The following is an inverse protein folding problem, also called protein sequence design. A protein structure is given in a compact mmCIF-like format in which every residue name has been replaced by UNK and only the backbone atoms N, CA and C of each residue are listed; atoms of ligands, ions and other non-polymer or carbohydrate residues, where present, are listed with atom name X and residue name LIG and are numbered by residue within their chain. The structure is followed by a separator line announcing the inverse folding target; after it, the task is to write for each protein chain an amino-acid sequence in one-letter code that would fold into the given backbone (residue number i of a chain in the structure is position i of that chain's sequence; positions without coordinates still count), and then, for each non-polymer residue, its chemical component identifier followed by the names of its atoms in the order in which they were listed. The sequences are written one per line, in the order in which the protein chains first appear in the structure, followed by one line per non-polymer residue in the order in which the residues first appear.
data_IF_156154651988
#
_entry.id   IF_156154651988
#
_cell.length_a   1.000
_cell.length_b   1.000
_cell.length_c   1.000
_cell.angle_alpha   90.00
_cell.angle_beta   90.00
_cell.angle_gamma   90.00
#
_symmetry.space_group_name_H-M   'P 1'
#
loop_
_entity.id
_entity.type
_entity.pdbx_description
1 polymer ?
#
# COMPACT_ATOMS: atom_id res chain seq x y z
N UNK A 1 22.08 7.98 7.60
CA UNK A 1 20.50 7.56 8.10
C UNK A 1 19.91 6.20 7.45
N UNK A 2 19.79 5.49 8.06
CA UNK A 2 18.87 4.16 7.83
C UNK A 2 17.74 4.39 7.42
N UNK A 3 17.48 4.64 5.86
CA UNK A 3 16.68 4.56 5.42
C UNK A 3 15.40 3.29 5.09
N UNK A 4 15.23 2.84 6.14
CA UNK A 4 13.76 1.69 6.25
C UNK A 4 12.77 2.37 5.44
N UNK A 5 12.52 1.79 4.40
CA UNK A 5 11.48 2.09 3.14
C UNK A 5 10.15 1.42 4.01
N UNK A 6 10.20 0.75 5.23
CA UNK A 6 9.12 0.09 5.60
C UNK A 6 8.01 0.66 6.67
N UNK A 7 9.11 1.35 6.99
CA UNK A 7 8.26 2.74 8.36
C UNK A 7 7.17 3.78 7.34
N UNK A 8 7.08 3.68 6.01
CA UNK A 8 6.50 4.84 5.99
C UNK A 8 5.84 3.83 4.40
N UNK A 9 4.16 4.03 4.40
CA UNK A 9 3.48 3.89 3.35
C UNK A 9 2.97 5.11 2.18
N UNK A 10 2.49 4.61 1.31
CA UNK A 10 1.81 5.62 0.39
C UNK A 10 0.88 4.92 -0.28
N UNK A 11 -0.46 5.33 -0.47
CA UNK A 11 -2.06 4.77 -0.79
C UNK A 11 -3.03 5.80 -0.62
N UNK A 12 -4.12 4.73 -1.21
CA UNK A 12 -4.98 5.60 -1.13
C UNK A 12 -6.05 5.15 -0.15
N UNK A 13 -7.04 5.32 0.70
CA UNK A 13 -7.76 5.04 1.57
C UNK A 13 -9.40 4.92 0.99
N UNK A 14 -9.53 4.66 -0.53
CA UNK A 14 -11.04 4.73 -1.06
C UNK A 14 -10.58 3.60 -2.26
N UNK A 15 -11.42 2.90 -2.97
CA UNK A 15 -12.09 2.10 -3.64
C UNK A 15 -13.20 2.89 -4.66
N UNK A 16 -13.14 2.51 -5.83
CA UNK A 16 -13.91 3.11 -6.70
C UNK A 16 -14.92 2.05 -6.93
N UNK A 17 -16.47 2.36 -6.30
CA UNK A 17 -17.38 1.34 -6.90
C UNK A 17 -17.87 1.05 -7.88
N UNK A 18 -18.00 -0.34 -7.88
CA UNK A 18 -18.22 -0.62 -9.40
C UNK A 18 -19.75 -0.05 -10.30
N UNK A 19 -20.53 -0.29 -9.41
CA UNK A 19 -21.67 0.24 -10.22
C UNK A 19 -21.85 2.11 -10.08
N UNK A 20 -21.92 2.67 -8.98
CA UNK A 20 -22.52 4.27 -8.62
C UNK A 20 -21.08 4.70 -9.26
N UNK A 21 -19.50 4.08 -9.58
CA UNK A 21 -18.68 5.12 -9.96
C UNK A 21 -18.40 5.86 -9.25
N UNK A 22 -18.32 6.39 -7.87
CA UNK A 22 -17.97 7.07 -6.87
C UNK A 22 -17.41 6.58 -5.83
N UNK A 23 -16.34 7.10 -5.50
CA UNK A 23 -15.49 6.80 -4.37
C UNK A 23 -15.96 6.18 -2.83
N UNK A 24 -15.50 5.30 -2.47
CA UNK A 24 -16.39 4.55 -1.43
C UNK A 24 -14.92 4.65 -0.40
N UNK A 25 -14.87 5.58 0.92
CA UNK A 25 -13.47 5.71 1.88
C UNK A 25 -13.88 4.71 2.88
N UNK A 26 -12.44 4.25 2.99
CA UNK A 26 -12.60 3.30 4.26
C UNK A 26 -11.45 4.03 5.09
N UNK A 27 -12.19 4.59 5.99
CA UNK A 27 -11.62 5.01 7.01
C UNK A 27 -10.70 4.14 8.69
N UNK A 28 -10.94 2.62 8.48
CA UNK A 28 -10.42 2.09 8.86
C UNK A 28 -8.95 1.77 8.38
N UNK A 29 -9.13 1.35 7.31
CA UNK A 29 -7.37 1.22 6.39
C UNK A 29 -6.67 2.36 6.73
N UNK A 30 -7.46 3.59 7.20
CA UNK A 30 -6.39 4.73 7.61
C UNK A 30 -5.78 5.04 8.98
N UNK A 31 -6.33 4.15 9.99
CA UNK A 31 -6.17 3.82 11.52
C UNK A 31 -5.10 2.96 11.39
N UNK A 32 -5.75 2.08 10.70
CA UNK A 32 -4.64 0.67 10.33
C UNK A 32 -3.35 0.83 9.98
N UNK A 33 -3.06 1.70 9.22
CA UNK A 33 -2.20 2.30 8.35
C UNK A 33 -1.10 3.01 9.16
N UNK A 34 -2.12 4.13 10.21
CA UNK A 34 -0.64 4.95 10.92
C UNK A 34 -0.39 3.98 12.20
N UNK A 35 -1.09 3.01 12.35
CA UNK A 35 -0.90 1.71 13.52
C UNK A 35 0.29 1.15 12.87
N UNK A 36 0.20 0.80 11.62
CA UNK A 36 1.65 -0.30 10.70
C UNK A 36 2.92 1.03 10.36
N UNK A 37 2.62 1.93 10.59
CA UNK A 37 3.22 2.98 9.52
C UNK A 37 3.85 4.28 10.69
N UNK A 38 4.93 4.10 10.95
CA UNK A 38 5.07 5.69 11.29
C UNK A 38 4.80 7.10 10.41
N UNK A 39 4.81 6.82 9.09
CA UNK A 39 3.50 7.66 8.45
C UNK A 39 3.22 7.17 7.50
N UNK A 40 1.72 7.62 7.55
CA UNK A 40 0.87 7.14 5.96
C UNK A 40 0.89 8.20 5.31
N UNK A 41 1.27 8.64 3.70
CA UNK A 41 1.28 9.33 2.77
C UNK A 41 -0.21 9.06 2.19
N UNK A 42 -1.11 9.62 2.23
CA UNK A 42 -2.53 8.97 2.03
C UNK A 42 -2.12 10.36 0.30
N UNK A 43 -2.69 9.09 -0.75
CA UNK A 43 -3.10 9.08 -1.77
C UNK A 43 -4.40 10.03 -2.31
N UNK A 44 -4.86 11.17 -1.70
CA UNK A 44 -6.19 11.92 -1.48
C UNK A 44 -6.67 12.01 -2.75
N UNK A 45 -7.85 11.49 -3.23
CA UNK A 45 -9.02 11.60 -4.04
C UNK A 45 -9.46 13.54 -3.85
N UNK A 46 -8.93 14.41 -4.53
CA UNK A 46 -9.48 15.84 -4.15
C UNK A 46 -9.55 16.25 -2.68
N UNK A 47 -8.87 15.54 -1.99
CA UNK A 47 -9.29 16.04 -0.73
C UNK A 47 -10.56 15.49 0.07
N UNK A 48 -11.37 14.70 -0.44
CA UNK A 48 -12.55 14.31 0.08
C UNK A 48 -12.51 13.40 1.08
N UNK A 49 -11.62 12.72 1.13
CA UNK A 49 -11.14 11.97 2.40
C UNK A 49 -11.79 12.61 3.86
N UNK A 50 -11.17 14.38 3.89
CA UNK A 50 -11.29 15.37 4.95
C UNK A 50 -13.04 15.23 5.41
N UNK A 51 -14.17 15.39 4.58
CA UNK A 51 -15.12 15.02 5.12
C UNK A 51 -15.07 14.04 6.18
N UNK A 52 -14.76 13.14 5.68
CA UNK A 52 -14.84 11.81 6.73
C UNK A 52 -14.14 12.12 7.71
N UNK A 53 -12.54 12.15 7.44
CA UNK A 53 -11.99 12.54 8.82
C UNK A 53 -12.31 13.24 9.71
N UNK A 54 -12.95 14.42 9.42
CA UNK A 54 -13.72 15.48 10.55
C UNK A 54 -15.05 15.26 10.75
N UNK A 55 -15.74 14.28 10.05
CA UNK A 55 -16.76 13.44 10.64
C UNK A 55 -16.73 12.47 11.55
N UNK A 56 -15.29 12.05 11.57
CA UNK A 56 -15.35 10.88 12.77
C UNK A 56 -14.52 11.03 13.42
N UNK A 57 -13.79 11.77 13.43
CA UNK A 57 -12.48 12.17 14.52
C UNK A 57 -12.33 13.97 15.29
N UNK A 58 -13.76 14.75 14.67
CA UNK A 58 -13.77 16.29 14.51
C UNK A 58 -12.64 16.56 14.56
N UNK A 59 -12.29 18.32 13.85
CA UNK A 59 -11.14 19.31 13.67
C UNK A 59 -10.16 19.11 14.44
N UNK A 60 -10.94 18.98 16.55
CA UNK A 60 -9.18 18.68 16.68
C UNK A 60 -8.08 17.39 16.24
N UNK A 61 -8.78 16.29 16.63
CA UNK A 61 -8.19 15.08 16.28
C UNK A 61 -7.72 15.24 14.99
N UNK A 62 -8.17 15.85 13.61
CA UNK A 62 -7.52 15.77 12.57
C UNK A 62 -6.31 16.64 12.63
N UNK A 63 -6.39 18.00 13.17
CA UNK A 63 -5.04 18.46 13.65
C UNK A 63 -4.62 17.98 14.29
N UNK A 64 -3.99 16.55 15.48
CA UNK A 64 -3.49 16.19 16.02
C UNK A 64 -2.67 15.48 15.14
N UNK A 65 -3.56 14.82 14.60
CA UNK A 65 -3.06 13.35 13.58
C UNK A 65 -1.72 14.65 12.18
N UNK A 66 -2.42 15.69 11.65
CA UNK A 66 -1.39 16.07 11.06
C UNK A 66 -0.52 17.05 11.55
N UNK A 67 -0.55 17.53 12.92
CA UNK A 67 0.61 17.45 13.37
C UNK A 67 1.47 16.75 13.87
N UNK A 68 0.74 15.55 13.99
CA UNK A 68 1.85 14.48 14.33
C UNK A 68 3.17 14.27 13.45
N UNK A 69 2.81 14.14 12.34
CA UNK A 69 3.41 14.06 10.88
C UNK A 69 2.76 12.17 10.68
N UNK A 70 1.76 11.54 11.51
CA UNK A 70 1.34 10.48 11.18
C UNK A 70 0.90 10.22 10.03
N UNK A 71 0.32 11.30 9.57
CA UNK A 71 -0.73 11.17 8.12
C UNK A 71 0.41 12.37 7.18
N UNK A 72 0.35 12.37 5.94
CA UNK A 72 1.05 13.54 5.32
C UNK A 72 -0.21 12.96 4.00
N UNK A 73 0.20 14.24 2.82
CA UNK A 73 -0.97 14.56 1.97
C UNK A 73 -0.46 14.37 0.62
N UNK A 74 -0.84 13.20 -0.41
CA UNK A 74 0.24 13.72 -1.54
C UNK A 74 -1.64 13.96 -2.64
N UNK A 75 -1.49 14.83 -3.76
CA UNK A 75 -2.82 14.88 -3.90
C UNK A 75 -2.52 15.19 -5.30
N UNK A 76 -1.77 14.84 -6.07
CA UNK A 76 -1.61 15.16 -7.64
C UNK A 76 -1.47 13.87 -8.44
N UNK A 77 -2.17 14.40 -9.47
CA UNK A 77 -3.05 13.12 -10.50
C UNK A 77 -2.18 13.00 -11.43
N UNK A 78 -1.16 11.90 -11.28
CA UNK A 78 -0.17 11.56 -12.62
C UNK A 78 -0.35 10.23 -12.78
N UNK A 79 -0.24 10.21 -14.22
CA UNK A 79 -0.82 9.04 -15.15
C UNK A 79 0.04 8.65 -16.30
N UNK A 80 0.66 7.68 -16.14
CA UNK A 80 1.34 7.37 -17.67
C UNK A 80 0.36 7.16 -18.43
N UNK A 81 0.26 7.65 -19.93
CA UNK A 81 -0.64 7.70 -20.39
C UNK A 81 -0.62 7.57 -22.06
N UNK A 82 -1.45 6.48 -22.52
CA UNK A 82 -1.08 6.71 -24.21
C UNK A 82 -1.39 8.24 -25.01
N UNK A 83 -0.18 8.29 -25.92
CA UNK A 83 -1.14 9.17 -26.88
C UNK A 83 -1.01 9.40 -28.00
N UNK A 84 -0.26 8.21 -28.73
CA UNK A 84 0.09 7.70 -30.28
C UNK A 84 -1.23 8.04 -30.88
N UNK A 85 -2.43 7.49 -30.09
CA UNK A 85 -3.77 7.35 -31.25
C UNK A 85 -4.16 9.16 -30.83
N UNK A 86 -4.26 9.84 -30.23
CA UNK A 86 -4.62 10.76 -29.19
C UNK A 86 -4.80 11.96 -29.99
N UNK A 87 -6.19 12.44 -30.70
CA UNK A 87 -6.00 13.84 -31.67
C UNK A 87 -6.18 15.11 -30.75
N UNK A 88 -5.48 15.12 -29.49
CA UNK A 88 -5.99 15.98 -28.71
C UNK A 88 -4.51 16.93 -28.55
N UNK A 89 -3.30 16.53 -29.50
CA UNK A 89 -2.13 17.45 -29.32
C UNK A 89 -1.10 17.09 -28.60
N UNK A 90 -1.34 15.88 -27.92
CA UNK A 90 -0.39 15.81 -26.48
C UNK A 90 1.15 15.13 -26.94
N UNK A 91 1.37 14.79 -28.27
CA UNK A 91 1.83 14.19 -28.98
C UNK A 91 3.04 15.64 -29.50
N UNK A 92 2.50 16.59 -28.91
CA UNK A 92 4.04 17.62 -29.66
C UNK A 92 4.20 17.67 -31.37
N UNK A 93 5.48 18.61 -31.30
CA UNK A 93 6.07 18.36 -32.33
C UNK A 93 7.29 17.81 -32.75
N UNK A 94 7.11 17.41 -34.48
CA UNK A 94 8.53 16.97 -34.98
C UNK A 94 9.61 17.67 -35.04
N UNK A 95 10.80 17.30 -35.14
CA UNK A 95 12.11 18.29 -35.36
C UNK A 95 12.11 19.35 -36.21
N UNK A 96 11.01 19.11 -36.94
CA UNK A 96 10.98 20.28 -37.84
C UNK A 96 9.81 21.55 -37.75
N UNK A 97 9.10 20.84 -36.68
CA UNK A 97 8.59 21.78 -35.96
C UNK A 97 6.32 21.74 -36.11
N UNK A 98 6.30 21.11 -37.11
CA UNK A 98 5.09 20.27 -37.71
C UNK A 98 4.50 19.10 -36.35
N UNK A 99 3.33 19.40 -36.40
CA UNK A 99 2.30 18.31 -35.91
C UNK A 99 2.97 16.78 -35.68
N UNK A 100 3.22 15.79 -34.55
CA UNK A 100 2.85 14.12 -34.81
C UNK A 100 1.65 14.10 -35.56
N UNK A 101 1.66 13.10 -36.59
CA UNK A 101 0.72 12.51 -37.61
C UNK A 101 0.27 11.17 -36.03
N UNK A 102 -0.89 10.92 -36.00
CA UNK A 102 -1.53 9.70 -35.30
C UNK A 102 -0.77 8.57 -36.16
N UNK A 103 -0.28 7.23 -34.76
CA UNK A 103 0.26 6.53 -34.98
C UNK A 103 -0.50 5.24 -35.83
N UNK A 104 0.13 4.49 -36.23
CA UNK A 104 -1.03 3.22 -36.51
C UNK A 104 -1.38 2.22 -35.06
N UNK A 105 -2.30 1.29 -35.59
CA UNK A 105 -2.11 0.26 -34.79
C UNK A 105 -0.80 -0.39 -34.40
N UNK A 106 -0.82 -1.25 -33.20
CA UNK A 106 0.17 -1.75 -32.31
C UNK A 106 1.95 -0.63 -32.45
N UNK A 107 1.65 0.46 -32.36
CA UNK A 107 2.34 1.98 -32.62
C UNK A 107 1.50 3.04 -31.64
N UNK A 108 2.59 3.26 -30.47
CA UNK A 108 2.64 3.88 -29.31
C UNK A 108 3.56 5.07 -29.10
N UNK A 109 2.93 5.72 -28.64
CA UNK A 109 3.73 7.19 -27.98
C UNK A 109 3.09 7.02 -26.06
N UNK A 110 3.83 7.80 -25.50
CA UNK A 110 3.29 7.27 -24.08
C UNK A 110 3.98 8.47 -23.46
N UNK A 111 2.78 9.14 -22.94
CA UNK A 111 3.46 10.30 -21.82
C UNK A 111 3.44 10.19 -20.00
N UNK A 112 3.65 11.12 -19.56
CA UNK A 112 2.95 11.06 -18.08
C UNK A 112 2.23 12.45 -17.94
N UNK A 113 0.94 11.89 -18.44
CA UNK A 113 -0.30 13.00 -17.99
C UNK A 113 -0.52 13.51 -16.76
N UNK A 114 -0.33 15.10 -16.57
CA UNK A 114 -0.69 15.45 -15.53
C UNK A 114 -1.65 16.53 -15.64
N UNK A 115 -2.39 17.21 -14.71
CA UNK A 115 -3.46 17.91 -14.45
C UNK A 115 -2.84 19.09 -15.34
N UNK A 116 -3.02 19.66 -16.64
CA UNK A 116 -3.06 21.14 -16.88
C UNK A 116 -3.29 22.43 -16.13
N UNK A 117 -4.06 22.40 -15.05
CA UNK A 117 -4.21 23.82 -13.99
C UNK A 117 -4.52 22.69 -12.62
N UNK A 118 -3.26 22.23 -12.23
CA UNK A 118 -2.92 21.48 -10.78
C UNK A 118 -3.16 22.38 -9.91
N UNK A 119 -2.83 23.84 -10.01
CA UNK A 119 -3.50 24.78 -8.96
C UNK A 119 -5.03 25.59 -8.93
N UNK A 120 -5.69 25.61 -10.03
CA UNK A 120 -6.99 25.53 -9.69
C UNK A 120 -7.95 24.14 -9.33
N UNK A 121 -7.37 23.12 -9.27
CA UNK A 121 -8.02 21.66 -8.57
C UNK A 121 -7.46 22.05 -7.59
N UNK A 122 -6.55 22.00 -6.88
CA UNK A 122 -6.17 21.82 -5.67
C UNK A 122 -6.90 23.55 -5.16
N UNK A 123 -6.61 24.28 -5.60
CA UNK A 123 -8.09 25.33 -4.99
C UNK A 123 -9.57 25.22 -4.97
N UNK A 124 -9.75 24.62 -5.80
CA UNK A 124 -11.55 24.07 -5.77
C UNK A 124 -11.29 22.99 -4.94
N UNK A 125 -10.27 22.06 -4.48
CA UNK A 125 -10.34 21.16 -3.72
C UNK A 125 -10.36 21.89 -2.35
N UNK A 126 -9.67 22.58 -1.71
CA UNK A 126 -8.92 23.29 -0.61
C UNK A 126 -10.63 23.94 -0.25
N UNK A 127 -11.40 24.61 -1.44
CA UNK A 127 -12.60 24.83 -0.83
C UNK A 127 -13.91 24.58 -0.41
N UNK A 128 -13.53 22.79 -0.57
CA UNK A 128 -14.55 22.05 -0.19
C UNK A 128 -14.52 21.81 1.10
N UNK A 129 -13.47 22.25 1.86
CA UNK A 129 -13.34 22.11 3.05
C UNK A 129 -14.18 22.86 3.79
N UNK A 130 -14.77 23.99 3.70
CA UNK A 130 -15.45 25.16 4.15
C UNK A 130 -16.70 24.39 4.01
N UNK A 131 -17.51 23.45 3.10
CA UNK A 131 -18.82 23.04 3.09
C UNK A 131 -18.91 21.84 4.17
N UNK A 132 -17.60 21.38 4.70
CA UNK A 132 -17.89 20.07 5.99
C UNK A 132 -18.63 20.73 7.14
N UNK A 133 -19.95 19.81 7.62
CA UNK A 133 -21.27 20.29 8.34
C UNK A 133 -20.28 20.55 9.82
N UNK A 134 -19.51 19.94 10.52
CA UNK A 134 -18.76 19.95 11.32
C UNK A 134 -17.72 20.50 11.84
N UNK A 135 -17.74 21.79 10.92
CA UNK A 135 -16.60 22.70 11.31
C UNK A 135 -16.82 23.98 11.47
N UNK A 136 -16.42 25.01 12.16
CA UNK A 136 -16.79 26.29 12.45
C UNK A 136 -15.68 27.17 10.99
N UNK A 137 -15.83 28.06 10.06
CA UNK A 137 -15.64 28.46 9.33
C UNK A 137 -14.08 28.83 9.56
N UNK A 138 -13.56 29.38 11.08
CA UNK A 138 -12.11 29.89 11.17
C UNK A 138 -11.58 28.44 11.49
N UNK A 139 -12.10 27.71 12.03
CA UNK A 139 -11.53 25.80 11.27
C UNK A 139 -11.14 25.80 10.23
N UNK A 140 -12.38 25.81 9.35
CA UNK A 140 -11.91 25.49 7.99
C UNK A 140 -10.29 25.80 7.22
N UNK A 141 -10.52 27.25 7.57
CA UNK A 141 -9.40 28.37 7.59
C UNK A 141 -8.16 26.91 7.96
N UNK A 142 -8.22 27.42 9.07
CA UNK A 142 -6.76 26.05 9.57
C UNK A 142 -6.67 24.74 9.30
N UNK A 143 -7.90 24.45 8.84
CA UNK A 143 -7.32 22.97 8.66
C UNK A 143 -7.22 23.26 7.02
N UNK A 144 -7.48 23.94 6.40
CA UNK A 144 -6.80 24.06 4.78
C UNK A 144 -5.25 24.57 5.10
N UNK A 145 -4.91 25.17 6.18
CA UNK A 145 -3.27 25.59 6.29
C UNK A 145 -2.56 24.47 7.12
N UNK A 146 -3.08 23.40 8.01
CA UNK A 146 -2.84 22.24 8.03
C UNK A 146 -2.26 21.22 6.90
N UNK A 147 -3.35 21.28 6.02
CA UNK A 147 -3.33 20.29 4.91
C UNK A 147 -2.46 20.88 4.03
N UNK A 148 -2.51 22.23 3.52
CA UNK A 148 -1.64 22.29 2.77
C UNK A 148 0.29 22.57 3.29
N UNK A 149 0.18 22.90 5.00
CA UNK A 149 1.65 22.21 5.27
C UNK A 149 1.99 21.04 6.01
N UNK A 150 1.18 19.95 4.89
CA UNK A 150 1.38 18.51 5.16
C UNK A 150 0.99 17.67 3.76
N UNK A 151 0.86 18.85 2.74
CA UNK A 151 1.33 18.10 1.10
C UNK A 151 2.65 17.90 0.55
N UNK A 152 2.94 16.81 0.58
CA UNK A 152 3.85 15.92 -0.13
C UNK A 152 4.04 15.95 -1.81
N UNK A 153 4.96 16.22 -2.32
CA UNK A 153 5.12 16.48 -3.85
C UNK A 153 5.89 15.44 -4.21
N UNK A 154 5.86 14.79 -5.63
CA UNK A 154 6.99 14.21 -6.79
C UNK A 154 8.06 15.44 -6.57
N UNK A 155 9.28 14.61 -6.50
CA UNK A 155 10.25 15.58 -7.27
C UNK A 155 10.07 16.16 -8.83
N UNK A 156 10.64 16.99 -9.24
CA UNK A 156 10.17 17.45 -10.40
C UNK A 156 10.64 16.45 -11.94
N UNK A 157 11.80 15.91 -11.30
CA UNK A 157 12.48 15.22 -12.13
C UNK A 157 11.92 13.66 -12.23
N UNK A 158 11.18 13.46 -10.99
CA UNK A 158 10.28 11.89 -11.35
C UNK A 158 9.40 11.72 -12.19
N UNK A 159 8.88 12.36 -12.90
CA UNK A 159 8.17 12.10 -14.15
C UNK A 159 9.44 11.67 -15.37
N UNK A 160 10.40 12.54 -15.46
CA UNK A 160 11.40 11.85 -16.67
C UNK A 160 12.20 10.55 -16.27
N UNK A 161 12.14 10.14 -14.81
CA UNK A 161 12.16 9.06 -14.51
C UNK A 161 11.66 7.62 -14.57
N UNK A 162 10.24 8.11 -14.42
CA UNK A 162 9.46 7.31 -14.94
C UNK A 162 8.89 6.90 -16.39
N UNK A 163 9.36 7.90 -17.63
CA UNK A 163 9.43 7.82 -18.58
C UNK A 163 10.80 6.76 -18.97
N UNK A 164 11.69 7.50 -18.63
CA UNK A 164 13.04 7.16 -19.53
C UNK A 164 13.40 5.31 -18.88
N UNK A 165 13.19 5.21 -17.35
CA UNK A 165 13.18 3.28 -17.40
C UNK A 165 11.46 2.87 -17.74
N UNK A 166 10.76 3.01 -18.03
CA UNK A 166 9.58 2.75 -19.36
C UNK A 166 10.76 2.50 -20.55
N UNK A 167 10.66 3.73 -21.51
CA UNK A 167 11.75 3.41 -22.29
C UNK A 167 12.84 2.61 -22.72
N UNK A 168 13.50 2.21 -21.36
CA UNK A 168 14.45 1.38 -21.41
C UNK A 168 13.90 0.14 -21.58
N UNK A 169 13.35 -0.36 -20.62
CA UNK A 169 12.66 -1.73 -20.31
C UNK A 169 12.05 -2.20 -21.34
N UNK A 170 11.26 -1.37 -22.47
CA UNK A 170 11.01 -1.90 -23.60
C UNK A 170 12.30 -1.67 -25.03
N UNK A 171 13.09 -0.87 -24.72
CA UNK A 171 14.12 -0.90 -25.73
C UNK A 171 15.35 -1.97 -25.38
N UNK A 172 15.19 -2.86 -24.24
CA UNK A 172 15.71 -3.90 -24.32
C UNK A 172 15.33 -4.66 -23.69
N UNK A 173 13.70 -5.33 -24.30
CA UNK A 173 13.05 -6.09 -24.20
C UNK A 173 12.57 -7.13 -22.81
N UNK A 174 12.66 -6.54 -22.05
CA UNK A 174 12.54 -7.09 -20.05
C UNK A 174 11.77 -7.73 -20.26
N UNK A 175 11.67 -9.17 -19.05
CA UNK A 175 11.16 -10.27 -19.29
C UNK A 175 9.83 -10.10 -19.32
N UNK A 176 10.04 -9.30 -17.84
CA UNK A 176 7.99 -8.87 -17.28
C UNK A 176 7.20 -8.36 -18.73
N UNK A 177 8.09 -7.60 -19.78
CA UNK A 177 7.01 -7.39 -20.90
C UNK A 177 6.30 -8.65 -21.14
N UNK A 178 6.90 -9.76 -21.23
CA UNK A 178 6.00 -10.97 -22.25
C UNK A 178 5.05 -11.38 -21.04
N UNK A 179 5.19 -11.14 -19.58
CA UNK A 179 4.21 -11.68 -18.40
C UNK A 179 3.10 -10.50 -18.84
N UNK A 180 3.45 -8.96 -18.67
CA UNK A 180 1.90 -7.74 -18.75
C UNK A 180 1.53 -8.47 -19.90
N UNK A 181 2.27 -8.91 -21.23
CA UNK A 181 1.16 -8.73 -22.43
C UNK A 181 0.31 -10.20 -22.10
N UNK A 182 0.65 -11.33 -21.53
CA UNK A 182 -0.12 -12.24 -21.29
C UNK A 182 -1.19 -11.68 -20.10
N UNK A 183 -0.84 -11.25 -19.30
CA UNK A 183 -1.85 -11.05 -17.91
C UNK A 183 -2.60 -10.35 -18.66
N UNK A 184 -2.29 -9.13 -19.65
CA UNK A 184 -3.57 -8.45 -20.70
C UNK A 184 -4.51 -8.80 -21.40
N UNK A 185 -3.93 -9.77 -21.88
CA UNK A 185 -4.38 -10.95 -23.18
C UNK A 185 -5.68 -11.59 -22.09
N UNK A 186 -4.99 -12.24 -20.96
CA UNK A 186 -6.13 -12.99 -20.00
C UNK A 186 -7.18 -12.56 -19.39
N UNK A 187 -6.64 -11.27 -19.19
CA UNK A 187 -7.93 -10.62 -18.59
C UNK A 187 -8.72 -9.82 -19.55
N UNK A 188 -7.96 -9.24 -20.80
CA UNK A 188 -9.17 -9.10 -21.96
C UNK A 188 -10.06 -9.73 -22.59
N UNK A 189 -10.15 -10.85 -22.77
CA UNK A 189 -10.46 -11.94 -23.21
C UNK A 189 -11.10 -12.95 -22.29
N UNK A 190 -10.98 -12.59 -21.19
CA UNK A 190 -11.60 -13.57 -19.68
C UNK A 190 -10.95 -15.05 -20.19
N UNK A 191 -9.76 -14.99 -20.19
CA UNK A 191 -9.67 -16.66 -20.54
C UNK A 191 -8.38 -16.87 -19.22
N UNK A 192 -8.08 -18.02 -19.01
CA UNK A 192 -7.36 -18.31 -17.76
C UNK A 192 -6.19 -19.16 -18.08
N UNK A 193 -5.26 -19.75 -19.51
CA UNK A 193 -4.37 -19.57 -19.80
C UNK A 193 -4.81 -19.55 -21.81
N UNK A 194 -3.25 -19.12 -22.09
CA UNK A 194 -2.90 -19.21 -23.48
C UNK A 194 -1.09 -19.76 -23.83
N UNK A 195 -1.25 -20.09 -25.12
CA UNK A 195 0.03 -20.47 -25.50
C UNK A 195 1.16 -19.60 -25.34
N UNK A 196 1.63 -19.65 -23.81
CA UNK A 196 2.56 -18.71 -24.22
C UNK A 196 4.33 -18.83 -24.77
N UNK A 197 4.11 -20.02 -25.05
CA UNK A 197 5.69 -20.29 -26.00
C UNK A 197 5.27 -20.02 -27.51
N UNK A 198 3.98 -20.19 -28.07
CA UNK A 198 3.88 -19.51 -29.26
C UNK A 198 4.30 -18.10 -29.23
N UNK A 199 4.02 -17.57 -28.52
CA UNK A 199 3.98 -15.62 -28.32
C UNK A 199 5.22 -15.66 -28.89
N UNK A 200 5.25 -14.49 -29.82
CA UNK A 200 6.16 -13.61 -29.95
C UNK A 200 6.22 -12.09 -30.59
N UNK A 201 7.22 -11.26 -30.39
CA UNK A 201 7.04 -10.21 -30.16
C UNK A 201 8.34 -9.83 -30.44
N UNK A 202 8.41 -8.28 -30.82
CA UNK A 202 9.65 -7.09 -30.96
C UNK A 202 9.13 -6.14 -30.91
N UNK A 203 10.32 -5.26 -30.07
CA UNK A 203 9.72 -3.74 -29.75
C UNK A 203 10.86 -3.28 -30.34
N UNK A 204 10.64 -2.06 -31.26
CA UNK A 204 11.45 -1.19 -31.84
C UNK A 204 10.99 0.25 -30.98
N UNK A 205 11.89 1.07 -30.33
CA UNK A 205 11.68 2.56 -30.17
C UNK A 205 12.96 3.62 -31.14
N UNK A 206 11.76 4.35 -31.41
CA UNK A 206 12.28 5.05 -32.39
C UNK A 206 13.09 6.71 -31.98
N UNK A 207 13.50 7.27 -32.71
CA UNK A 207 14.22 8.91 -32.16
C UNK A 207 13.68 9.46 -31.44
N UNK A 208 12.19 9.52 -31.65
CA UNK A 208 10.79 10.21 -31.50
C UNK A 208 10.09 9.83 -30.05
N UNK A 209 11.00 8.39 -29.51
CA UNK A 209 10.65 7.84 -28.47
C UNK A 209 8.84 6.94 -28.67
N UNK A 210 8.72 6.82 -30.03
CA UNK A 210 7.79 6.26 -30.27
C UNK A 210 7.92 4.75 -30.56
N UNK A 211 7.20 3.64 -29.88
CA UNK A 211 7.06 2.24 -29.74
C UNK A 211 6.32 1.63 -30.53
N UNK A 212 6.80 0.46 -31.75
CA UNK A 212 6.57 0.09 -32.64
C UNK A 212 6.52 -1.43 -31.82
N UNK A 213 5.11 -2.62 -32.04
CA UNK A 213 5.40 -3.47 -31.51
C UNK A 213 4.65 -4.60 -33.07
N UNK A 214 5.99 -5.54 -33.40
CA UNK A 214 5.98 -5.97 -33.81
C UNK A 214 4.96 -7.62 -33.48
N UNK A 215 4.03 -8.37 -33.56
CA UNK A 215 3.93 -9.73 -32.62
C UNK A 215 2.78 -10.46 -33.06
N UNK A 216 2.69 -11.39 -33.35
CA UNK A 216 1.98 -12.80 -33.75
C UNK A 216 0.67 -12.88 -32.91
N UNK A 217 0.24 -11.76 -31.54
CA UNK A 217 -0.69 -11.98 -30.90
C UNK A 217 -2.12 -12.71 -31.62
N UNK A 218 -2.18 -11.56 -32.60
CA UNK A 218 -3.52 -11.74 -33.13
C UNK A 218 -3.71 -12.66 -34.08
N UNK A 219 -2.82 -13.29 -34.67
CA UNK A 219 -2.92 -14.76 -35.47
C UNK A 219 -3.03 -15.88 -34.40
N UNK A 220 -2.23 -15.80 -33.08
CA UNK A 220 -1.94 -16.35 -32.20
C UNK A 220 -3.24 -17.24 -31.43
N UNK A 221 -3.99 -16.00 -31.01
CA UNK A 221 -5.20 -16.04 -30.65
C UNK A 221 -6.77 -16.25 -31.96
N UNK A 222 -6.48 -15.65 -32.96
CA UNK A 222 -7.74 -15.68 -34.11
C UNK A 222 -8.08 -14.38 -33.46
N UNK A 223 -7.34 -13.44 -33.00
CA UNK A 223 -8.65 -11.65 -32.23
C UNK A 223 -8.01 -10.70 -33.67
N UNK A 224 -9.19 -9.42 -33.90
CA UNK A 224 -8.72 -8.79 -34.86
C UNK A 224 -7.34 -7.96 -34.32
N UNK A 225 -7.06 -6.77 -35.27
CA UNK A 225 -6.06 -6.16 -34.74
C UNK A 225 -5.83 -5.38 -34.09
N UNK A 226 -7.40 -4.32 -33.79
CA UNK A 226 -7.87 -3.89 -32.67
C UNK A 226 -7.71 -4.19 -30.86
N UNK A 227 -8.26 -5.91 -30.93
CA UNK A 227 -8.40 -6.30 -29.75
C UNK A 227 -6.90 -6.35 -29.40
N UNK A 228 -5.63 -7.12 -30.27
CA UNK A 228 -4.46 -7.16 -30.39
C UNK A 228 -3.92 -6.10 -30.04
N UNK A 229 -4.03 -4.65 -30.42
CA UNK A 229 -3.48 -3.54 -29.92
C UNK A 229 -3.72 -3.17 -28.35
N UNK A 230 -5.20 -3.16 -28.03
CA UNK A 230 -5.36 -2.76 -26.89
C UNK A 230 -4.88 -3.63 -26.22
N UNK A 231 -4.79 -5.03 -25.92
CA UNK A 231 -3.96 -5.67 -25.38
C UNK A 231 -2.35 -5.38 -24.93
N UNK A 232 -1.70 -4.88 -26.19
CA UNK A 232 -0.25 -5.00 -26.01
C UNK A 232 -0.70 -3.27 -25.47
N UNK A 233 -1.53 -2.13 -25.80
CA UNK A 233 -1.61 -1.02 -24.88
C UNK A 233 -1.84 -1.39 -23.34
N UNK A 234 -2.77 -2.02 -22.72
CA UNK A 234 -2.87 -2.59 -21.28
C UNK A 234 -1.33 -2.93 -20.83
N UNK A 235 -0.25 -4.13 -21.65
CA UNK A 235 0.82 -4.43 -21.24
C UNK A 235 1.73 -3.14 -20.78
N UNK A 236 1.79 -2.45 -22.01
CA UNK A 236 2.79 -1.58 -22.31
C UNK A 236 2.73 -0.36 -20.48
N UNK A 237 1.48 -0.18 -20.87
CA UNK A 237 1.06 0.71 -19.72
C UNK A 237 0.86 0.09 -18.22
N UNK A 238 0.79 -0.97 -17.82
CA UNK A 238 1.20 -1.82 -16.79
C UNK A 238 2.91 -1.76 -16.37
N UNK A 239 3.44 -1.77 -17.78
CA UNK A 239 5.11 -1.73 -17.27
C UNK A 239 5.11 0.20 -16.85
N UNK A 240 4.51 1.04 -17.51
CA UNK A 240 4.46 2.12 -17.26
C UNK A 240 4.01 2.53 -15.72
N UNK A 241 2.87 2.04 -15.32
CA UNK A 241 1.94 2.04 -13.93
C UNK A 241 3.33 1.20 -13.09
N UNK A 242 4.25 0.49 -13.36
CA UNK A 242 5.32 -0.22 -12.46
C UNK A 242 6.13 0.41 -11.86
N UNK A 243 6.82 1.18 -12.94
CA UNK A 243 7.70 2.31 -13.26
C UNK A 243 7.24 3.65 -11.82
N UNK A 244 5.96 3.92 -12.30
CA UNK A 244 5.43 4.90 -11.45
C UNK A 244 5.47 4.56 -10.01
N UNK A 245 5.00 3.61 -10.01
CA UNK A 245 5.05 2.83 -8.62
C UNK A 245 6.78 2.82 -7.67
N UNK A 246 7.55 2.39 -8.38
CA UNK A 246 9.11 2.29 -7.90
C UNK A 246 9.19 3.81 -7.55
N UNK A 247 9.06 4.64 -8.50
CA UNK A 247 9.16 5.99 -8.63
C UNK A 247 8.82 6.84 -6.98
N UNK A 248 6.91 6.00 -6.81
CA UNK A 248 6.68 6.48 -5.77
C UNK A 248 7.07 6.44 -4.35
N UNK A 249 7.51 5.54 -4.47
CA UNK A 249 8.72 3.98 -3.53
C UNK A 249 9.61 5.28 -3.08
N UNK A 250 10.41 5.22 -4.32
CA UNK A 250 11.65 5.81 -3.94
C UNK A 250 11.87 7.31 -3.83
N UNK A 251 10.61 8.30 -4.38
CA UNK A 251 10.62 9.84 -3.79
C UNK A 251 10.10 9.78 -2.51
N UNK A 252 8.71 9.42 -1.79
CA UNK A 252 8.20 9.20 -0.54
C UNK A 252 9.10 8.27 0.24
N UNK A 253 9.92 7.65 -0.05
CA UNK A 253 10.71 6.54 1.05
C UNK A 253 10.14 5.78 1.87
N UNK A 254 8.66 5.53 0.95
CA UNK A 254 7.58 4.54 1.40
C UNK A 254 7.50 3.31 0.33
N UNK A 255 6.97 2.10 1.14
CA UNK A 255 6.18 1.08 0.95
C UNK A 255 4.95 1.36 0.35
N UNK A 256 4.50 0.71 -0.82
CA UNK A 256 3.21 1.09 -1.57
C UNK A 256 2.67 -0.62 -2.00
N UNK A 257 1.14 -0.47 -2.11
CA UNK A 257 0.35 -1.47 -2.59
C UNK A 257 0.78 -1.95 -4.02
N UNK A 258 0.87 -2.85 -4.49
CA UNK A 258 0.69 -3.29 -6.07
C UNK A 258 -1.20 -3.55 -6.44
N UNK A 259 -1.35 -3.56 -7.73
CA UNK A 259 -2.57 -4.08 -7.93
C UNK A 259 -2.29 -5.59 -8.14
N UNK A 260 -3.69 -6.01 -7.82
CA UNK A 260 -3.11 -7.93 -8.53
C UNK A 260 -2.53 -8.45 -9.88
N UNK A 261 -2.35 -7.54 -10.96
CA UNK A 261 -1.64 -7.87 -11.93
C UNK A 261 -0.28 -7.42 -12.59
N UNK A 262 0.05 -6.58 -10.96
CA UNK A 262 1.46 -5.84 -11.24
C UNK A 262 2.31 -6.45 -10.41
N UNK A 263 2.51 -7.29 -9.95
CA UNK A 263 2.76 -8.34 -8.72
C UNK A 263 4.11 -9.12 -9.45
N UNK A 264 3.13 -10.12 -9.99
CA UNK A 264 3.91 -10.99 -11.25
C UNK A 264 4.38 -9.79 -12.10
N UNK A 265 4.49 -9.21 -12.63
CA UNK A 265 5.43 -8.15 -13.28
C UNK A 265 6.83 -7.66 -12.50
N UNK A 266 6.54 -7.21 -11.11
CA UNK A 266 7.76 -6.78 -10.45
C UNK A 266 8.18 -7.68 -9.80
N UNK A 267 7.94 -8.72 -9.75
CA UNK A 267 8.77 -9.93 -9.37
C UNK A 267 10.20 -10.42 -10.27
N UNK A 268 9.50 -10.37 -11.64
CA UNK A 268 10.62 -10.55 -12.68
C UNK A 268 11.86 -9.42 -12.33
N UNK A 269 11.04 -8.14 -12.44
CA UNK A 269 11.91 -6.83 -12.25
C UNK A 269 12.88 -6.89 -11.10
N UNK A 270 12.69 -7.78 -10.16
CA UNK A 270 13.23 -8.02 -8.69
C UNK A 270 13.85 -9.17 -8.77
N UNK A 271 13.94 -10.19 -9.83
CA UNK A 271 14.53 -11.58 -9.69
C UNK A 271 15.77 -11.87 -8.99
N UNK A 272 16.39 -10.50 -8.89
CA UNK A 272 17.90 -10.39 -7.82
C UNK A 272 17.54 -9.87 -6.31
N UNK A 273 16.54 -9.41 -6.20
CA UNK A 273 15.99 -8.68 -4.70
C UNK A 273 14.57 -9.02 -4.13
N UNK A 274 14.08 -10.06 -4.29
CA UNK A 274 12.62 -10.47 -3.90
C UNK A 274 12.73 -11.78 -3.17
N UNK A 275 12.19 -11.15 -1.74
CA UNK A 275 11.40 -12.31 -0.83
C UNK A 275 10.66 -11.44 0.25
N UNK A 276 10.92 -10.09 0.13
CA UNK A 276 10.55 -9.40 1.66
C UNK A 276 10.12 -8.32 1.34
N UNK A 277 8.76 -7.64 0.43
CA UNK A 277 8.24 -6.56 0.26
C UNK A 277 6.74 -6.41 -0.05
N UNK A 278 6.14 -7.06 0.34
CA UNK A 278 4.30 -6.79 -0.12
C UNK A 278 4.49 -6.66 0.90
N UNK A 279 3.40 -5.46 1.38
CA UNK A 279 2.75 -4.38 2.39
C UNK A 279 1.51 -5.09 2.29
N UNK A 280 0.46 -5.64 0.95
CA UNK A 280 -0.65 -5.69 1.05
C UNK A 280 -0.87 -6.60 2.34
N UNK A 281 -0.15 -7.87 1.65
CA UNK A 281 -0.04 -8.98 2.38
C UNK A 281 -0.69 -8.55 3.46
N UNK A 282 0.22 -7.86 4.58
CA UNK A 282 0.47 -7.44 5.80
C UNK A 282 -0.89 -6.76 6.57
N UNK A 283 -1.45 -6.07 5.56
CA UNK A 283 -2.58 -5.28 5.59
C UNK A 283 -3.76 -6.17 6.04
N UNK A 284 -4.04 -7.10 4.41
CA UNK A 284 -5.00 -7.97 5.06
C UNK A 284 -4.44 -8.97 6.58
N UNK A 285 -3.64 -9.43 6.47
CA UNK A 285 -3.22 -10.27 7.34
C UNK A 285 -3.22 -9.42 8.89
N UNK A 286 -3.19 -8.02 8.94
CA UNK A 286 -3.44 -7.48 10.30
C UNK A 286 -4.86 -7.10 10.32
N UNK A 287 -5.55 -6.53 9.32
CA UNK A 287 -7.03 -6.92 9.14
C UNK A 287 -8.19 -8.17 9.62
N UNK A 288 -7.08 -9.15 9.40
CA UNK A 288 -7.33 -10.92 10.16
C UNK A 288 -7.10 -10.86 11.26
N UNK A 289 -5.97 -10.17 12.09
CA UNK A 289 -5.48 -10.80 13.25
C UNK A 289 -6.86 -9.78 14.11
N UNK A 290 -7.32 -8.67 13.53
CA UNK A 290 -7.68 -7.23 14.26
C UNK A 290 -9.36 -7.60 14.43
N UNK A 291 -9.97 -8.84 13.22
CA UNK A 291 -11.35 -8.53 13.05
C UNK A 291 -11.60 -9.73 13.83
N UNK A 292 -10.94 -10.10 15.05
CA UNK A 292 -11.08 -11.42 15.87
C UNK A 292 -11.93 -11.12 17.16
N UNK A 293 -12.93 -11.74 17.88
CA UNK A 293 -13.89 -11.59 18.67
C UNK A 293 -13.24 -10.86 20.00
N UNK A 294 -12.19 -10.47 20.36
CA UNK A 294 -11.12 -10.09 21.67
C UNK A 294 -11.09 -9.00 21.53
N UNK A 295 -10.99 -8.48 20.08
CA UNK A 295 -10.64 -6.89 19.82
C UNK A 295 -11.47 -6.26 19.04
N UNK A 296 -11.80 -5.10 19.91
CA UNK A 296 -13.21 -4.63 19.92
C UNK A 296 -13.25 -3.98 18.44
N UNK A 297 -14.23 -4.21 17.62
CA UNK A 297 -14.27 -4.06 15.91
C UNK A 297 -14.17 -2.72 15.51
N UNK A 298 -13.33 -2.14 15.08
CA UNK A 298 -12.70 -1.10 14.33
C UNK A 298 -13.86 -0.34 14.16
N UNK A 299 -14.54 -0.93 12.58
CA UNK A 299 -15.64 -0.14 12.03
C UNK A 299 -16.46 0.36 13.13
N UNK A 300 -17.35 -0.38 13.94
CA UNK A 300 -18.22 0.04 15.01
C UNK A 300 -17.97 0.97 15.98
N UNK A 301 -16.33 0.68 17.09
CA UNK A 301 -15.73 1.80 17.34
C UNK A 301 -15.49 3.33 16.62
N UNK A 302 -15.46 3.37 15.16
CA UNK A 302 -15.01 4.76 14.71
C UNK A 302 -17.04 5.42 14.60
N UNK A 303 -17.56 4.50 14.08
CA UNK A 303 -19.05 4.49 13.93
C UNK A 303 -19.64 5.13 15.32
N UNK A 304 -19.36 4.68 16.59
CA UNK A 304 -19.36 4.97 17.82
C UNK A 304 -18.69 6.16 18.43
N UNK A 305 -17.64 6.71 17.92
CA UNK A 305 -16.78 7.90 18.15
C UNK A 305 -16.03 7.53 19.36
N UNK A 306 -15.64 6.45 19.36
CA UNK A 306 -14.80 6.29 20.96
C UNK A 306 -13.79 5.79 20.75
N UNK A 307 -13.36 6.62 19.57
CA UNK A 307 -11.45 6.74 19.30
C UNK A 307 -10.92 7.40 19.90
N UNK A 308 -10.18 7.51 20.67
CA UNK A 308 -9.50 8.62 21.55
C UNK A 308 -7.89 8.36 20.66
N UNK A 309 -8.16 9.74 19.73
CA UNK A 309 -6.57 10.20 18.67
C UNK A 309 -5.20 10.29 19.78
N UNK A 310 -5.79 11.20 20.49
CA UNK A 310 -4.22 11.57 21.99
C UNK A 310 -3.79 10.21 21.74
N UNK A 311 -4.64 9.21 22.44
CA UNK A 311 -4.31 7.63 22.76
C UNK A 311 -3.54 6.94 21.99
N UNK A 312 -4.44 6.89 20.74
CA UNK A 312 -3.91 6.31 19.36
C UNK A 312 -2.34 6.70 19.17
N UNK A 313 -2.26 8.36 19.20
CA UNK A 313 -0.97 9.10 18.93
C UNK A 313 0.37 8.41 20.01
N UNK A 314 0.04 8.43 21.15
CA UNK A 314 0.60 8.04 22.16
C UNK A 314 0.91 6.21 21.86
N UNK A 315 0.08 5.64 21.67
CA UNK A 315 0.46 4.30 21.69
C UNK A 315 1.13 3.78 20.80
N UNK A 316 1.34 4.84 19.26
CA UNK A 316 2.05 4.85 18.13
C UNK A 316 3.14 4.72 18.29
N UNK A 317 3.73 5.97 19.28
CA UNK A 317 4.67 6.07 19.70
C UNK A 317 5.39 5.10 20.54
N UNK A 318 4.88 4.21 20.97
CA UNK A 318 5.56 3.59 21.97
C UNK A 318 6.50 2.25 21.82
N UNK A 319 7.62 1.73 22.94
CA UNK A 319 8.40 1.17 21.78
C UNK A 319 7.58 -0.58 21.77
N UNK A 320 6.30 -0.27 22.44
CA UNK A 320 5.59 -1.82 21.96
C UNK A 320 5.23 -1.73 20.72
N UNK A 321 4.47 -0.62 20.31
CA UNK A 321 3.91 -0.90 19.47
C UNK A 321 4.95 -0.87 18.32
N UNK A 322 6.31 0.12 18.35
CA UNK A 322 7.40 -0.28 17.42
C UNK A 322 8.09 -1.77 17.16
N UNK A 323 7.87 -2.87 18.36
CA UNK A 323 7.95 -3.88 18.40
C UNK A 323 7.28 -5.07 17.70
N UNK A 324 5.74 -4.52 17.86
CA UNK A 324 5.13 -5.01 17.01
C UNK A 324 4.63 -4.96 15.32
N UNK A 325 5.57 -3.58 15.30
CA UNK A 325 5.55 -3.78 13.71
C UNK A 325 6.69 -3.93 13.35
N UNK A 326 7.81 -4.20 13.92
CA UNK A 326 9.37 -5.08 13.62
C UNK A 326 8.80 -6.13 13.31
N UNK A 327 7.86 -7.11 14.46
CA UNK A 327 7.73 -8.43 14.94
C UNK A 327 6.63 -9.00 13.44
N UNK A 328 5.51 -8.14 12.93
CA UNK A 328 4.81 -8.37 11.88
C UNK A 328 5.46 -8.18 10.27
N UNK A 329 6.47 -7.68 10.16
CA UNK A 329 7.31 -7.28 8.97
C UNK A 329 8.31 -8.73 9.30
N UNK A 330 8.69 -9.52 10.32
CA UNK A 330 9.48 -10.49 10.62
C UNK A 330 9.00 -11.85 10.65
N UNK A 331 7.66 -11.85 10.63
CA UNK A 331 7.04 -13.29 10.55
C UNK A 331 6.74 -13.25 9.03
N UNK A 332 7.86 -14.22 8.18
CA UNK A 332 7.44 -14.87 7.36
C UNK A 332 6.12 -15.49 7.37
N UNK A 333 5.65 -15.54 6.16
CA UNK A 333 4.12 -16.08 5.92
C UNK A 333 3.37 -17.06 6.91
N UNK A 334 3.44 -16.94 7.79
CA UNK A 334 2.67 -17.94 8.37
C UNK A 334 1.45 -18.22 7.79
N UNK A 335 0.59 -19.68 7.48
CA UNK A 335 -0.44 -20.07 7.01
C UNK A 335 -1.48 -19.71 8.84
N UNK A 336 -2.53 -19.03 7.91
CA UNK A 336 -3.46 -18.44 9.09
C UNK A 336 -3.69 -18.85 10.34
N UNK A 337 -3.71 -20.62 10.34
CA UNK A 337 -4.05 -21.20 11.23
C UNK A 337 -3.31 -21.17 11.82
N UNK A 338 -1.87 -21.63 11.93
CA UNK A 338 -1.02 -21.55 12.69
C UNK A 338 -1.43 -20.54 13.78
N UNK A 339 -1.52 -19.53 13.44
CA UNK A 339 -1.76 -17.94 13.94
C UNK A 339 -3.22 -17.88 14.26
N UNK A 340 -4.14 -18.87 14.35
CA UNK A 340 -4.80 -18.70 14.90
C UNK A 340 -4.72 -18.85 16.40
N UNK A 341 -4.44 -20.16 16.16
CA UNK A 341 -4.02 -21.11 17.20
C UNK A 341 -3.31 -21.04 18.57
N UNK A 342 -2.28 -19.76 18.29
CA UNK A 342 -1.14 -19.26 18.81
C UNK A 342 -1.78 -17.97 19.32
N UNK A 343 -2.75 -17.33 18.61
CA UNK A 343 -3.24 -15.88 19.25
C UNK A 343 -4.57 -16.56 20.63
N UNK A 344 -5.03 -17.63 20.03
CA UNK A 344 -6.23 -18.27 20.82
C UNK A 344 -5.01 -18.80 22.53
N UNK A 345 -4.20 -19.08 21.92
CA UNK A 345 -3.43 -19.34 23.24
C UNK A 345 -2.88 -17.68 23.91
N UNK A 346 -2.36 -17.09 23.22
CA UNK A 346 -2.48 -15.51 23.87
C UNK A 346 -3.49 -14.77 24.57
N UNK A 347 -4.41 -14.92 23.82
CA UNK A 347 -5.93 -14.87 24.14
C UNK A 347 -6.72 -15.55 25.56
N UNK A 348 -6.28 -16.73 25.30
CA UNK A 348 -6.35 -17.59 26.56
C UNK A 348 -6.08 -17.23 27.56
N UNK A 349 -4.16 -16.65 27.62
CA UNK A 349 -3.36 -16.16 28.41
C UNK A 349 -3.95 -14.42 29.11
N UNK A 350 -4.66 -14.12 28.06
CA UNK A 350 -4.95 -12.57 28.39
C UNK A 350 -6.45 -12.70 29.36
N UNK A 351 -7.00 -13.69 28.98
CA UNK A 351 -8.19 -13.82 29.50
C UNK A 351 -8.61 -14.42 31.54
N UNK A 352 -7.40 -15.01 31.36
CA UNK A 352 -6.83 -15.46 32.54
C UNK A 352 -6.79 -14.26 33.67
N UNK A 353 -6.37 -13.32 33.07
CA UNK A 353 -5.24 -12.21 33.73
C UNK A 353 -6.51 -11.38 33.60
N UNK A 354 -7.66 -11.32 33.32
CA UNK A 354 -8.73 -10.52 33.29
C UNK A 354 -9.96 -10.83 34.55
N UNK A 355 -10.06 -12.21 34.57
CA UNK A 355 -10.92 -12.82 35.31
C UNK A 355 -10.62 -13.15 36.65
N UNK A 356 -9.29 -12.50 37.23
CA UNK A 356 -8.65 -12.77 38.58
C UNK A 356 -8.83 -11.59 39.28
N UNK A 357 -9.98 -11.67 40.52
CA UNK A 357 -9.49 -10.44 41.38
C UNK A 357 -8.48 -10.04 42.34
N UNK A 358 -8.11 -9.35 42.08
CA UNK A 358 -6.95 -8.96 43.60
C UNK A 358 -5.48 -10.10 43.28
N UNK A 359 -4.46 -9.14 43.65
CA UNK A 359 -3.30 -9.15 44.52
C UNK A 359 -2.28 -10.08 43.82
N UNK A 360 -0.79 -9.17 43.77
CA UNK A 360 0.46 -10.50 43.77
C UNK A 360 0.80 -11.25 42.63
N UNK A 361 1.15 -10.77 41.64
CA UNK A 361 2.22 -11.40 40.39
C UNK A 361 2.75 -10.24 39.32
N UNK A 362 2.96 -9.33 39.49
CA UNK A 362 4.52 -9.01 38.84
C UNK A 362 5.69 -8.92 39.11
N UNK A 363 6.02 -10.28 38.88
CA UNK A 363 7.38 -10.89 38.49
C UNK A 363 7.97 -12.01 37.75
N UNK A 364 7.47 -12.33 36.86
CA UNK A 364 7.79 -13.32 35.90
C UNK A 364 8.16 -12.89 34.38
N UNK A 365 8.61 -11.72 34.22
CA UNK A 365 9.71 -11.23 32.88
C UNK A 365 11.71 -10.62 33.00
N UNK A 366 11.97 -11.86 33.92
CA UNK A 366 13.76 -11.61 34.24
C UNK A 366 13.81 -12.75 34.88
N UNK A 367 14.11 -13.75 34.34
CA UNK A 367 15.10 -14.99 34.29
C UNK A 367 15.07 -16.19 33.20
N UNK A 368 15.49 -16.07 32.18
CA UNK A 368 15.58 -17.18 31.36
C UNK A 368 17.14 -16.92 30.85
N UNK A 369 17.66 -16.85 32.02
CA UNK A 369 19.20 -17.35 31.92
C UNK A 369 19.88 -17.94 33.34
N UNK A 370 20.11 -19.54 33.06
CA UNK A 370 20.33 -20.21 33.87
C UNK A 370 19.27 -20.82 34.76
N UNK A 371 18.97 -22.13 35.37
CA UNK A 371 18.68 -22.75 36.38
C UNK A 371 17.52 -23.77 36.32
N UNK A 372 18.01 -25.08 35.97
CA UNK A 372 17.32 -26.27 36.30
C UNK A 372 16.69 -26.23 37.94
N UNK A 373 15.19 -26.36 38.05
CA UNK A 373 15.03 -26.98 39.21
C UNK A 373 14.33 -28.76 39.43
N UNK A 374 14.98 -29.21 39.61
CA UNK A 374 14.68 -30.63 39.69
C UNK A 374 13.48 -30.93 40.34
N UNK A 375 13.08 -32.36 40.32
CA UNK A 375 11.60 -32.91 40.90
C UNK A 375 10.69 -33.01 40.48
N UNK A 376 10.04 -33.39 38.96
CA UNK A 376 9.27 -34.69 38.55
C UNK A 376 9.81 -35.21 37.34
N UNK A 377 10.14 -36.61 37.42
CA UNK A 377 10.13 -37.71 36.48
C UNK A 377 10.71 -37.67 35.27
N UNK A 378 11.73 -38.11 34.60
CA UNK A 378 12.20 -38.66 33.50
C UNK A 378 11.48 -39.61 33.10
N UNK A 379 10.79 -39.65 31.92
CA UNK A 379 10.99 -40.06 30.58
C UNK A 379 10.28 -39.56 29.54
N UNK A 380 10.98 -39.56 28.17
CA UNK A 380 11.13 -39.63 26.75
C UNK A 380 11.81 -38.55 25.54
N UNK A 381 13.10 -38.76 25.65
CA UNK A 381 13.79 -38.78 24.79
C UNK A 381 14.85 -37.75 24.23
N UNK A 382 16.08 -37.36 24.62
CA UNK A 382 16.43 -36.50 23.87
C UNK A 382 16.78 -36.01 22.15
N UNK A 383 16.16 -35.54 21.41
CA UNK A 383 16.06 -34.67 20.17
C UNK A 383 15.40 -33.47 20.31
N UNK A 384 14.80 -32.88 20.75
CA UNK A 384 14.49 -31.70 20.65
C UNK A 384 14.86 -30.46 21.46
N UNK A 385 16.55 -30.46 21.07
CA UNK A 385 17.18 -29.39 21.94
C UNK A 385 17.89 -28.16 21.31
N UNK A 386 17.88 -28.35 20.21
CA UNK A 386 18.51 -26.70 19.38
C UNK A 386 17.46 -26.23 18.23
N UNK A 387 16.74 -26.86 17.85
CA UNK A 387 15.62 -26.12 16.44
C UNK A 387 14.92 -25.37 17.00
N UNK A 388 14.31 -26.09 18.36
CA UNK A 388 13.22 -25.42 19.27
C UNK A 388 13.22 -24.04 19.69
N UNK A 389 14.55 -23.84 20.22
CA UNK A 389 14.64 -22.71 21.01
C UNK A 389 14.84 -21.49 19.88
N UNK A 390 15.66 -21.63 19.21
CA UNK A 390 15.72 -20.81 17.92
C UNK A 390 14.32 -20.29 16.94
N UNK A 391 13.52 -21.32 17.04
CA UNK A 391 12.60 -21.24 16.41
C UNK A 391 11.70 -20.26 17.54
N UNK A 392 11.22 -21.19 18.54
CA UNK A 392 10.68 -20.31 19.29
C UNK A 392 10.96 -19.11 20.23
N UNK A 393 12.27 -18.69 19.65
CA UNK A 393 12.73 -17.11 20.15
C UNK A 393 12.25 -16.48 19.11
N UNK A 394 12.46 -16.74 17.90
CA UNK A 394 12.37 -15.85 16.82
C UNK A 394 10.58 -15.90 16.48
N UNK A 395 9.80 -16.61 17.09
CA UNK A 395 8.22 -16.84 17.15
C UNK A 395 7.83 -16.51 17.74
N UNK A 396 7.61 -16.90 18.86
CA UNK A 396 7.12 -16.20 20.33
C UNK A 396 6.88 -13.91 20.32
N UNK A 397 5.80 -13.45 20.04
CA UNK A 397 5.71 -12.29 20.21
C UNK A 397 7.32 -11.90 21.01
N UNK A 398 8.14 -11.01 21.66
CA UNK A 398 8.55 -10.29 22.28
C UNK A 398 7.67 -9.33 23.20
N UNK A 399 7.66 -9.65 24.49
CA UNK A 399 6.99 -8.80 25.47
C UNK A 399 5.98 -7.60 25.27
N UNK A 400 6.62 -6.76 24.50
CA UNK A 400 6.03 -5.54 24.23
C UNK A 400 4.85 -6.07 23.14
N UNK A 401 4.98 -6.70 21.99
CA UNK A 401 3.96 -7.66 21.08
C UNK A 401 2.76 -7.62 21.96
N UNK A 402 2.61 -8.38 22.97
CA UNK A 402 1.88 -9.10 24.05
C UNK A 402 1.29 -7.67 25.00
N UNK A 403 2.15 -6.75 24.85
CA UNK A 403 1.68 -5.59 26.04
C UNK A 403 0.61 -4.65 25.17
N UNK A 404 1.50 -4.49 23.59
CA UNK A 404 0.64 -3.81 22.49
C UNK A 404 -0.55 -4.25 22.39
N UNK A 405 -0.82 -5.38 21.94
CA UNK A 405 -1.98 -6.11 21.40
C UNK A 405 -2.84 -6.19 23.16
N UNK A 406 -2.55 -6.95 23.83
CA UNK A 406 -3.79 -7.16 24.88
C UNK A 406 -3.59 -5.76 25.99
N UNK A 407 -3.04 -4.79 26.32
CA UNK A 407 -3.49 -3.59 27.13
C UNK A 407 -2.59 -2.37 25.94
N UNK A 408 -2.21 -2.03 25.44
CA UNK A 408 -1.89 -0.55 24.99
C UNK A 408 -3.13 -0.23 23.37
N UNK A 409 -3.40 -1.70 22.67
CA UNK A 409 -4.27 -1.42 21.98
C UNK A 409 -5.87 -0.86 22.33
N UNK A 410 -6.25 -1.63 22.89
CA UNK A 410 -7.52 -1.38 24.02
C UNK A 410 -7.97 0.05 24.26
N UNK A 411 -6.61 0.21 24.42
CA UNK A 411 -6.94 2.10 25.37
C UNK A 411 -7.49 2.81 24.16
N UNK A 412 -6.89 3.04 23.52
CA UNK A 412 -7.87 3.40 21.58
C UNK A 412 -8.66 4.05 22.10
N UNK A 413 -9.64 2.38 22.25
CA UNK A 413 -10.72 3.01 22.46
C UNK A 413 -11.92 3.00 23.45
N UNK A 414 -11.27 3.50 24.62
CA UNK A 414 -11.59 3.59 25.75
C UNK A 414 -12.14 5.72 25.70
N UNK A 415 -13.48 5.50 25.01
CA UNK A 415 -13.86 7.10 25.40
C UNK A 415 -13.50 7.42 26.60
N UNK A 416 -13.43 9.12 26.15
CA UNK A 416 -12.95 10.13 27.38
C UNK A 416 -14.42 9.69 28.60
#
# INVERSE_FOLDING_TARGET
MNKDIRRRYVGSCYEIDAESKKPQFDITSIILRMILFDTFILQSNNLDEFEILVNSFGYGGVKEILSSGALRIHSEAHAVGQTGQTGLGFRGKKKDGTPKDLLPLNSFSFDVIMHADSKKIMHRNMQKIHNISNIQHKEAIKLKRLIADNLVFYPKESTIYILNQMLNDLKNNTPNIKKAIISSAKKQLNISSLPSEKLSYEIEVDDENDVHVNSNLSQMLGIDGNDAHKILEKALLAIGGLNKRIETMRSFSAVTGFRENELSIFEDKLEFLSASISPDDKEKHLSNVLSWPIFPELSTAIADKKLNIDTLLKVRESPECQEFRSWLWDCDSLETEELKDRINSISAKLSLKLSGKTSKAIRWLSTTGAGFLPVVGVVAGPVLGFLDTFLLEKMLPKSGVLTFLGKQYPTIFKGT
#
